data_IF_098401261982
#
_entry.id   IF_098401261982
#
_cell.length_a   1.000
_cell.length_b   1.000
_cell.length_c   1.000
_cell.angle_alpha   90.00
_cell.angle_beta   90.00
_cell.angle_gamma   90.00
#
_symmetry.space_group_name_H-M   'P 1'
#
loop_
_entity.id
_entity.type
_entity.pdbx_description
1 polymer ?
#
# COMPACT_ATOMS: atom_id res chain seq x y z
N UNK A 1 0.10 -18.27 -22.34
CA UNK A 1 -0.05 -17.53 -21.09
C UNK A 1 0.35 -16.66 -20.76
N UNK A 2 0.03 -16.08 -19.86
CA UNK A 2 0.26 -14.72 -18.77
C UNK A 2 1.20 -14.74 -17.89
N UNK A 3 2.45 -14.11 -17.38
CA UNK A 3 3.17 -13.80 -16.32
C UNK A 3 1.86 -13.72 -15.01
N UNK A 4 2.84 -14.42 -14.08
CA UNK A 4 2.43 -13.92 -12.56
C UNK A 4 3.72 -12.92 -12.00
N UNK A 5 2.99 -12.21 -10.87
CA UNK A 5 3.72 -11.39 -10.58
C UNK A 5 3.58 -11.22 -8.94
N UNK A 6 5.03 -10.50 -8.65
CA UNK A 6 4.66 -9.62 -6.90
C UNK A 6 4.87 -7.94 -6.77
N UNK A 7 4.90 -8.07 -6.19
CA UNK A 7 5.18 -6.56 -5.77
C UNK A 7 6.09 -6.56 -4.54
N UNK A 8 6.86 -5.93 -4.89
CA UNK A 8 8.11 -5.44 -3.80
C UNK A 8 8.47 -4.41 -3.66
N UNK A 9 8.15 -4.40 -2.25
CA UNK A 9 8.51 -2.80 -1.52
C UNK A 9 9.84 -2.77 -0.63
N UNK A 10 10.31 -1.83 -1.21
CA UNK A 10 12.01 -1.89 -0.42
C UNK A 10 11.87 -0.89 0.79
N UNK A 11 12.30 -1.68 2.13
CA UNK A 11 12.22 -0.90 3.21
C UNK A 11 13.47 -1.42 4.40
N UNK A 12 13.65 -0.59 5.10
CA UNK A 12 14.79 -0.51 6.21
C UNK A 12 14.20 -1.81 6.84
N UNK A 13 13.42 -2.09 7.62
CA UNK A 13 13.19 -3.57 8.35
C UNK A 13 12.00 -4.05 7.79
N UNK A 14 11.45 -5.47 7.14
CA UNK A 14 10.38 -6.07 7.07
C UNK A 14 9.51 -6.50 8.03
N UNK A 15 10.36 -6.79 9.22
CA UNK A 15 9.37 -7.23 10.28
C UNK A 15 9.23 -6.27 11.14
N UNK A 16 9.53 -5.02 11.16
CA UNK A 16 8.81 -4.02 11.53
C UNK A 16 7.80 -3.34 10.64
N UNK A 17 7.64 -3.41 9.07
CA UNK A 17 7.39 -3.31 8.33
C UNK A 17 5.76 -3.65 8.07
N UNK A 18 6.03 -5.05 8.37
CA UNK A 18 4.94 -6.10 8.00
C UNK A 18 3.55 -6.04 9.04
N UNK A 19 3.49 -5.55 9.92
CA UNK A 19 2.14 -5.69 11.06
C UNK A 19 1.67 -4.15 10.06
N UNK A 20 2.02 -3.23 9.56
CA UNK A 20 1.42 -2.24 9.07
C UNK A 20 0.44 -2.43 7.50
N UNK A 21 1.53 -3.34 7.19
CA UNK A 21 0.48 -4.15 5.79
C UNK A 21 -0.05 -4.70 6.10
N UNK A 22 0.50 -5.73 6.32
CA UNK A 22 -0.85 -7.31 6.95
C UNK A 22 -2.09 -6.35 7.25
N UNK A 23 -2.08 -5.91 8.22
CA UNK A 23 -3.42 -4.73 8.75
C UNK A 23 -4.25 -4.17 7.46
N UNK A 24 -3.19 -3.36 6.90
CA UNK A 24 -3.74 -2.31 5.80
C UNK A 24 -4.64 -2.94 4.87
N UNK A 25 -3.94 -3.87 4.60
CA UNK A 25 -4.54 -4.73 3.15
C UNK A 25 -5.10 -6.10 3.45
N UNK A 26 -5.17 -6.15 4.86
CA UNK A 26 -5.95 -7.40 5.46
C UNK A 26 -5.06 -9.00 4.83
N UNK A 27 -3.87 -9.02 5.03
CA UNK A 27 -2.89 -9.77 3.91
C UNK A 27 -2.53 -10.37 5.27
N UNK A 28 -1.81 -11.32 5.18
CA UNK A 28 -1.54 -12.49 6.32
C UNK A 28 0.38 -12.61 6.00
N UNK A 29 0.77 -12.35 6.65
CA UNK A 29 2.53 -12.50 7.23
C UNK A 29 3.07 -14.12 7.46
N UNK A 30 3.54 -14.95 5.43
CA UNK A 30 3.25 -15.87 5.51
C UNK A 30 4.92 -16.54 5.67
N UNK A 31 5.66 -15.84 5.32
CA UNK A 31 7.31 -16.42 5.42
C UNK A 31 8.01 -15.16 5.57
N UNK A 32 9.27 -15.42 6.02
CA UNK A 32 9.97 -14.36 6.55
C UNK A 32 12.07 -15.29 6.29
N UNK A 33 12.51 -14.98 4.60
CA UNK A 33 13.56 -15.55 4.93
C UNK A 33 14.98 -14.15 4.30
N UNK A 34 15.04 -13.81 5.24
CA UNK A 34 15.92 -12.75 5.35
C UNK A 34 16.54 -12.45 3.57
N UNK A 35 16.76 -11.64 2.82
CA UNK A 35 16.50 -10.45 3.45
C UNK A 35 14.67 -10.40 3.21
N UNK A 36 13.95 -11.22 2.73
CA UNK A 36 12.62 -10.68 2.41
C UNK A 36 11.39 -11.54 3.11
N UNK A 37 10.43 -10.79 3.10
CA UNK A 37 9.26 -11.19 3.61
C UNK A 37 7.97 -11.25 3.25
N UNK A 38 7.14 -11.94 3.12
CA UNK A 38 6.03 -12.02 2.48
C UNK A 38 4.53 -12.01 2.83
N UNK A 39 3.78 -11.27 2.56
CA UNK A 39 2.32 -11.12 2.78
C UNK A 39 1.82 -11.69 1.93
N UNK A 40 0.59 -12.12 2.17
CA UNK A 40 -0.19 -12.87 1.06
C UNK A 40 -1.69 -12.25 1.27
N UNK A 41 -2.54 -12.30 0.52
CA UNK A 41 -3.96 -12.23 0.21
C UNK A 41 -4.45 -13.55 0.28
N UNK A 42 -5.57 -13.56 1.64
CA UNK A 42 -5.35 -14.75 1.60
C UNK A 42 -6.77 -15.16 1.24
N UNK A 43 -6.92 -14.37 0.07
CA UNK A 43 -8.79 -14.58 -0.82
C UNK A 43 -8.36 -14.66 -2.23
N UNK A 44 -7.06 -14.87 -2.43
CA UNK A 44 -5.78 -15.20 -3.61
C UNK A 44 -6.23 -14.29 -4.82
N UNK A 45 -6.78 -12.86 -4.63
CA UNK A 45 -7.66 -12.45 -5.65
C UNK A 45 -6.04 -11.09 -5.99
N UNK A 46 -5.53 -11.14 -4.99
CA UNK A 46 -4.40 -9.70 -5.18
C UNK A 46 -3.04 -10.10 -5.42
N UNK A 47 -1.88 -9.76 -5.91
CA UNK A 47 -0.60 -10.20 -5.70
C UNK A 47 -0.25 -10.37 -4.39
N UNK A 48 1.03 -10.86 -4.01
CA UNK A 48 1.86 -11.09 -3.25
C UNK A 48 2.41 -9.93 -2.65
N UNK A 49 2.96 -9.02 -1.43
CA UNK A 49 3.52 -8.09 -1.85
C UNK A 49 4.45 -8.46 -0.50
N UNK A 50 5.68 -8.37 -1.23
CA UNK A 50 6.63 -8.64 -0.66
C UNK A 50 7.62 -7.50 -0.14
N UNK A 51 7.90 -7.55 1.03
CA UNK A 51 9.52 -6.47 1.46
C UNK A 51 10.44 -6.98 1.67
N UNK A 52 11.13 -5.97 1.03
CA UNK A 52 12.99 -6.44 0.79
C UNK A 52 13.57 -5.42 1.25
N UNK A 53 14.37 -6.21 2.61
CA UNK A 53 15.25 -4.84 3.48
C UNK A 53 16.17 -4.64 2.49
N UNK A 54 16.76 -3.54 2.53
CA UNK A 54 17.36 -2.32 1.69
C UNK A 54 18.51 -1.47 2.66
N UNK A 55 19.75 -1.11 2.46
CA UNK A 55 20.34 -0.46 3.31
C UNK A 55 20.27 1.19 2.92
N UNK A 56 19.87 1.83 1.81
CA UNK A 56 19.24 2.70 1.42
C UNK A 56 18.34 3.44 2.07
N UNK A 57 17.85 4.56 2.58
CA UNK A 57 16.65 4.91 3.01
C UNK A 57 15.60 5.84 1.48
N UNK A 58 14.86 5.31 1.71
CA UNK A 58 14.08 6.05 1.18
C UNK A 58 14.70 7.58 0.23
N UNK A 59 14.12 8.09 -1.11
CA UNK A 59 14.75 8.76 -1.16
C UNK A 59 13.49 9.83 -2.46
N UNK A 60 13.23 11.04 -2.31
CA UNK A 60 12.05 10.85 -3.66
C UNK A 60 10.66 10.75 -3.73
N UNK A 61 9.88 10.83 -4.51
CA UNK A 61 8.93 10.01 -4.55
C UNK A 61 8.62 9.37 -5.28
N UNK A 62 7.82 7.87 -4.51
CA UNK A 62 8.05 6.78 -5.43
C UNK A 62 7.44 7.02 -6.73
N UNK A 63 7.91 6.55 -7.97
CA UNK A 63 7.39 6.02 -9.26
C UNK A 63 6.75 5.27 -9.60
N UNK A 64 6.18 4.16 -8.69
CA UNK A 64 4.94 2.93 -8.47
C UNK A 64 4.60 3.35 -6.97
N UNK A 65 3.35 3.31 -6.86
CA UNK A 65 2.74 2.94 -5.97
C UNK A 65 1.28 2.42 -5.41
N UNK A 66 0.69 1.88 -4.76
CA UNK A 66 -0.25 0.97 -4.38
C UNK A 66 -1.79 2.19 -4.72
N UNK A 67 -2.62 1.62 -5.37
CA UNK A 67 -4.02 2.43 -4.93
C UNK A 67 -4.80 1.09 -4.15
N UNK A 68 -5.15 2.33 -3.22
CA UNK A 68 -6.38 1.04 -2.40
C UNK A 68 -7.63 1.57 -2.76
N UNK A 69 -8.61 0.69 -3.04
CA UNK A 69 -10.05 0.94 -3.29
C UNK A 69 -10.91 0.93 -1.95
N UNK A 70 -11.44 1.74 -1.81
CA UNK A 70 -12.68 1.39 -0.67
C UNK A 70 -13.80 2.91 -0.89
N UNK A 71 -15.16 2.61 0.22
CA UNK A 71 -15.93 2.91 -0.01
C UNK A 71 -15.79 4.33 1.02
N UNK A 72 -15.12 4.66 1.59
CA UNK A 72 -15.27 5.91 2.51
C UNK A 72 -13.44 6.15 2.98
N UNK A 73 -13.41 6.91 2.20
CA UNK A 73 -11.55 6.83 2.16
C UNK A 73 -11.57 8.03 3.25
N UNK A 74 -12.48 9.23 4.12
CA UNK A 74 -11.72 9.48 5.26
C UNK A 74 -11.60 8.62 6.24
N UNK A 75 -12.65 7.24 6.15
CA UNK A 75 -12.29 6.66 7.66
C UNK A 75 -11.01 5.94 7.19
N UNK A 76 -11.23 5.14 5.91
CA UNK A 76 -10.04 4.30 6.37
C UNK A 76 -8.32 5.35 5.50
N UNK A 77 -8.53 5.95 5.73
CA UNK A 77 -6.95 7.34 6.16
C UNK A 77 -7.00 7.33 7.33
N UNK A 78 -7.76 7.70 8.07
CA UNK A 78 -7.85 7.61 9.52
C UNK A 78 -7.47 6.25 9.72
N UNK A 79 -8.13 4.99 9.40
CA UNK A 79 -7.25 4.00 10.13
C UNK A 79 -6.11 3.57 9.76
N UNK A 80 -5.83 3.90 8.69
CA UNK A 80 -4.06 3.63 8.11
C UNK A 80 -3.60 4.39 8.96
N UNK A 81 -3.84 5.78 9.47
CA UNK A 81 -3.21 6.34 10.20
C UNK A 81 -2.86 5.91 11.56
N UNK A 82 -3.87 5.45 12.33
CA UNK A 82 -3.80 4.49 13.28
C UNK A 82 -2.82 3.41 13.58
N UNK A 83 -2.62 3.49 12.09
CA UNK A 83 -1.67 1.97 12.15
C UNK A 83 0.01 2.40 11.75
N UNK A 84 0.16 4.00 11.82
CA UNK A 84 1.19 4.70 11.75
C UNK A 84 1.67 5.06 10.48
N UNK A 85 0.87 5.20 9.59
CA UNK A 85 0.88 6.44 8.08
C UNK A 85 0.47 7.87 8.44
N UNK A 86 1.19 8.17 7.62
CA UNK A 86 0.81 10.00 7.44
C UNK A 86 0.04 10.51 6.39
N UNK A 87 -0.89 11.21 6.22
CA UNK A 87 -1.52 11.79 5.50
C UNK A 87 -0.18 12.99 4.88
N UNK A 88 0.11 12.84 3.28
CA UNK A 88 0.72 13.56 2.96
C UNK A 88 -0.08 15.01 2.15
N UNK A 89 -1.56 14.70 1.67
CA UNK A 89 -2.61 15.63 1.37
C UNK A 89 -3.62 15.76 2.48
N UNK A 90 -3.93 16.77 2.78
CA UNK A 90 -4.46 17.50 3.82
C UNK A 90 -6.00 17.10 3.44
N UNK A 91 -6.42 17.48 2.08
CA UNK A 91 -7.68 17.61 1.39
C UNK A 91 -7.75 16.26 0.69
N UNK A 92 -8.80 15.15 0.13
CA UNK A 92 -8.96 14.46 -0.76
C UNK A 92 -8.37 15.47 -1.91
N UNK A 93 -7.60 14.68 -3.26
CA UNK A 93 -7.10 15.00 -4.12
C UNK A 93 -8.60 14.60 -5.17
N UNK A 94 -8.98 15.97 -5.82
CA UNK A 94 -10.06 15.23 -6.82
C UNK A 94 -9.13 15.68 -8.26
N UNK A 95 -9.68 14.11 -9.02
CA UNK A 95 -9.21 14.02 -10.40
C UNK A 95 -10.14 14.60 -11.35
N UNK A 96 -9.52 14.63 -12.64
CA UNK A 96 -10.36 15.25 -13.50
C UNK A 96 -11.90 14.31 -13.96
N UNK A 97 -11.98 13.46 -13.80
CA UNK A 97 -13.19 12.68 -13.71
C UNK A 97 -14.15 12.31 -12.46
N UNK A 98 -13.91 13.03 -11.52
CA UNK A 98 -14.49 13.09 -10.51
C UNK A 98 -14.09 12.10 -9.73
N UNK A 99 -13.12 11.91 -9.90
CA UNK A 99 -12.41 10.61 -8.29
C UNK A 99 -11.60 11.45 -7.33
N UNK A 100 -11.74 10.62 -6.57
CA UNK A 100 -11.08 11.20 -5.34
C UNK A 100 -9.97 10.12 -4.63
N UNK A 101 -9.22 10.99 -4.13
CA UNK A 101 -8.39 9.83 -3.48
C UNK A 101 -7.07 11.09 -2.16
N UNK A 102 -6.49 10.13 -1.54
CA UNK A 102 -5.85 10.88 -0.36
C UNK A 102 -4.55 10.20 -0.25
N UNK A 103 -3.49 10.67 -0.62
CA UNK A 103 -2.07 10.60 -0.49
C UNK A 103 -1.59 10.21 0.67
N UNK A 104 -1.05 8.80 1.31
CA UNK A 104 -0.83 8.55 2.31
C UNK A 104 1.07 8.06 2.21
N UNK A 105 1.53 7.64 3.16
CA UNK A 105 3.45 7.44 3.38
C UNK A 105 2.77 6.23 4.91
N UNK A 106 3.63 5.01 4.17
CA UNK A 106 3.53 4.14 5.24
C UNK A 106 4.53 4.79 6.41
N UNK A 107 4.53 3.76 7.10
CA UNK A 107 5.51 3.95 8.42
C UNK A 107 7.44 3.98 8.19
N UNK A 108 7.35 3.51 6.77
CA UNK A 108 8.83 4.16 6.09
C UNK A 108 8.70 4.78 5.22
N UNK A 109 8.14 5.40 4.67
CA UNK A 109 7.82 6.94 3.92
C UNK A 109 7.45 6.70 2.66
N UNK A 110 7.22 5.14 2.23
CA UNK A 110 6.48 4.63 1.17
C UNK A 110 4.83 5.41 0.77
N UNK A 111 5.04 6.16 -0.38
CA UNK A 111 3.57 6.37 -0.69
C UNK A 111 2.65 5.71 -1.52
N UNK A 112 1.45 5.93 -0.75
CA UNK A 112 -0.03 4.66 -1.44
C UNK A 112 -0.79 5.90 -1.46
N UNK A 113 -2.07 5.65 -1.81
CA UNK A 113 -3.30 6.22 -1.94
C UNK A 113 -4.24 5.60 -1.72
N UNK A 114 -5.31 6.14 -1.33
CA UNK A 114 -6.41 5.66 -0.65
C UNK A 114 -7.71 6.44 -1.81
N UNK A 115 -8.23 5.82 -2.66
CA UNK A 115 -9.09 6.02 -3.28
C UNK A 115 -10.71 5.27 -3.30
N UNK A 116 -11.53 6.48 -3.91
CA UNK A 116 -12.91 6.41 -3.38
C UNK A 116 -13.26 5.32 -4.82
N UNK A 117 -14.19 4.66 -4.00
CA UNK A 117 -15.18 3.53 -5.05
C UNK A 117 -14.23 2.30 -5.21
N UNK A 118 -14.04 1.71 -6.22
CA UNK A 118 -13.45 0.60 -7.24
C UNK A 118 -12.53 0.42 -8.34
N UNK A 119 -12.03 -0.40 -8.80
CA UNK A 119 -11.09 -0.45 -9.82
C UNK A 119 -11.81 0.08 -10.55
N UNK A 120 -13.40 -0.71 -11.03
CA UNK A 120 -13.29 -0.02 -12.41
C UNK A 120 -13.75 1.62 -12.37
N UNK A 121 -13.75 2.24 -10.95
CA UNK A 121 -13.62 4.27 -11.67
C UNK A 121 -12.92 4.44 -12.13
N UNK A 122 -11.76 3.76 -12.38
CA UNK A 122 -10.27 4.16 -13.37
C UNK A 122 -11.26 3.79 -15.23
N UNK A 123 -12.12 2.92 -15.44
CA UNK A 123 -12.69 2.58 -16.45
C UNK A 123 -13.40 2.89 -17.13
N UNK A 124 -13.89 4.12 -16.05
CA UNK A 124 -15.24 3.92 -17.01
C UNK A 124 -15.76 6.00 -17.18
#
# INVERSE_FOLDING_TARGET
>A
MGFTFVVTLDCADPQRLAPFWAEALHYRTNSYHAPYLTLTDPTGKSPELILQKVPEPKQGKNRMHLDLFGDDIEREARRMESLGARRLSKEPVAGPTGDRWIVMADPDGNEFCVCQGDVTTLEG
#
